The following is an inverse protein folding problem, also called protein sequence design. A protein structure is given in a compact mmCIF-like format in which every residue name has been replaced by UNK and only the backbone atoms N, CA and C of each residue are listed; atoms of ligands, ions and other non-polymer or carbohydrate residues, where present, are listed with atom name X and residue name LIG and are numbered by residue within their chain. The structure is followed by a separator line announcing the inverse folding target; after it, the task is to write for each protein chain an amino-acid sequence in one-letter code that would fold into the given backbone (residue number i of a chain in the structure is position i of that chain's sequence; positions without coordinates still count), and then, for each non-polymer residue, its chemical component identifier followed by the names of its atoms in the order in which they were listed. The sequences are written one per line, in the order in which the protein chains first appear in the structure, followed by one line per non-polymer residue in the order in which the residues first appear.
data_IF_076131798036
#
_entry.id   IF_076131798036
#
_cell.length_a   1.000
_cell.length_b   1.000
_cell.length_c   1.000
_cell.angle_alpha   90.00
_cell.angle_beta   90.00
_cell.angle_gamma   90.00
#
_symmetry.space_group_name_H-M   'P 1'
#
loop_
_entity.id
_entity.type
_entity.pdbx_description
1 polymer ?
#
# COMPACT_ATOMS: atom_id res chain seq x y z
N UNK A 1 -10.91 -57.57 -10.22
CA UNK A 1 -12.22 -56.89 -9.81
C UNK A 1 -12.10 -57.07 -8.53
N UNK A 2 -11.67 -56.47 -7.40
CA UNK A 2 -11.63 -55.04 -7.55
C UNK A 2 -10.78 -54.67 -6.38
N UNK A 3 -9.59 -53.53 -6.62
CA UNK A 3 -8.42 -53.70 -5.19
C UNK A 3 -9.10 -52.74 -4.18
N UNK A 4 -8.61 -52.85 -3.08
CA UNK A 4 -9.14 -52.42 -2.09
C UNK A 4 -7.62 -51.28 -1.34
N UNK A 5 -7.89 -49.87 -1.91
CA UNK A 5 -6.40 -48.83 -1.29
C UNK A 5 -7.38 -48.46 -0.78
N UNK A 6 -6.87 -48.12 0.66
CA UNK A 6 -7.00 -47.45 2.18
C UNK A 6 -6.39 -46.23 2.08
N UNK A 7 -6.89 -44.90 1.27
CA UNK A 7 -6.86 -44.32 1.66
C UNK A 7 -6.43 -43.25 2.62
N UNK A 8 -4.70 -43.18 3.18
CA UNK A 8 -4.52 -42.62 4.49
C UNK A 8 -4.72 -41.12 4.27
N UNK A 9 -5.99 -40.96 5.20
CA UNK A 9 -5.90 -39.05 5.21
C UNK A 9 -5.01 -38.44 6.06
N UNK A 10 -3.87 -37.75 5.73
CA UNK A 10 -2.67 -37.41 6.42
C UNK A 10 -3.46 -35.79 6.41
N UNK A 11 -3.73 -35.37 7.41
CA UNK A 11 -4.19 -34.22 7.84
C UNK A 11 -2.85 -32.97 8.02
N UNK A 12 -2.57 -32.69 7.23
CA UNK A 12 -1.83 -31.58 6.94
C UNK A 12 -2.43 -30.24 7.83
N UNK A 13 -1.81 -29.72 8.88
CA UNK A 13 -1.84 -28.56 9.60
C UNK A 13 -1.15 -27.93 9.31
N UNK A 14 -1.51 -26.55 8.07
CA UNK A 14 -1.35 -25.13 7.57
C UNK A 14 -0.97 -24.58 8.92
N UNK A 15 0.47 -24.07 9.21
CA UNK A 15 0.54 -23.01 9.89
C UNK A 15 1.20 -21.58 9.10
N UNK A 16 -0.08 -21.15 8.94
CA UNK A 16 0.00 -19.73 8.37
C UNK A 16 0.91 -19.12 9.37
N UNK A 17 2.27 -18.75 9.11
CA UNK A 17 2.66 -17.42 10.29
C UNK A 17 2.42 -16.22 10.28
N UNK A 18 1.59 -16.02 10.84
CA UNK A 18 0.25 -14.67 10.67
C UNK A 18 1.34 -13.99 11.67
N UNK A 19 1.98 -13.42 11.37
CA UNK A 19 3.10 -12.13 11.85
C UNK A 19 2.65 -11.06 12.00
N UNK A 20 1.70 -10.82 13.13
CA UNK A 20 1.32 -9.54 13.74
C UNK A 20 2.17 -8.76 13.59
N UNK A 21 3.24 -7.59 12.90
CA UNK A 21 3.78 -6.62 13.63
C UNK A 21 2.73 -5.87 14.01
N UNK A 22 2.82 -6.09 15.54
CA UNK A 22 1.84 -4.56 16.27
C UNK A 22 2.90 -3.43 16.40
N UNK A 23 2.83 -2.54 15.81
CA UNK A 23 3.88 -1.41 15.71
C UNK A 23 2.98 -0.02 17.15
N UNK A 24 3.68 -0.75 18.19
CA UNK A 24 3.89 0.42 19.77
C UNK A 24 4.56 1.43 19.01
N UNK A 25 4.27 2.26 18.56
CA UNK A 25 4.72 3.71 18.41
C UNK A 25 4.01 5.10 19.78
N UNK A 26 4.39 4.52 21.21
CA UNK A 26 3.72 6.17 21.56
C UNK A 26 4.74 6.96 21.42
N UNK A 27 4.86 8.43 20.62
CA UNK A 27 5.25 9.37 21.01
C UNK A 27 4.49 10.08 21.73
N UNK A 28 4.43 10.68 22.75
CA UNK A 28 4.32 12.29 23.62
C UNK A 28 5.90 12.26 22.98
N UNK A 29 5.55 13.83 22.22
CA UNK A 29 6.39 15.13 22.51
C UNK A 29 6.07 15.66 21.48
N UNK A 30 5.23 16.58 21.19
CA UNK A 30 5.15 17.87 20.92
C UNK A 30 6.73 18.41 20.85
N UNK A 31 7.23 18.75 19.60
CA UNK A 31 8.63 19.63 19.60
C UNK A 31 8.16 20.80 19.07
N UNK A 32 9.01 22.11 19.16
CA UNK A 32 8.71 23.61 19.33
C UNK A 32 8.62 23.80 18.52
N UNK A 33 7.57 25.60 17.92
CA UNK A 33 7.53 25.88 17.56
C UNK A 33 9.15 26.81 17.46
N UNK A 34 10.17 26.98 15.98
CA UNK A 34 11.27 27.63 16.02
C UNK A 34 10.81 28.53 14.87
N UNK A 35 9.92 30.03 15.10
CA UNK A 35 10.75 30.78 13.66
C UNK A 35 12.22 31.09 14.33
N UNK A 36 12.87 31.04 13.33
CA UNK A 36 13.50 31.58 13.19
C UNK A 36 14.71 31.60 11.30
N UNK A 37 14.05 32.94 10.58
CA UNK A 37 15.13 33.10 9.17
C UNK A 37 16.26 32.32 8.81
N UNK A 38 16.89 31.38 7.66
CA UNK A 38 17.79 32.03 6.82
C UNK A 38 17.30 31.67 5.41
N UNK A 39 17.34 32.40 4.83
CA UNK A 39 16.92 32.45 2.78
C UNK A 39 17.90 31.44 2.47
N UNK A 40 17.22 30.83 1.63
CA UNK A 40 18.00 30.01 0.85
C UNK A 40 16.73 29.82 -0.54
N UNK A 41 17.74 30.46 -1.61
CA UNK A 41 16.47 31.06 -2.65
C UNK A 41 16.09 30.06 -4.05
N UNK A 42 15.71 29.90 -4.37
CA UNK A 42 14.93 29.47 -5.37
C UNK A 42 14.63 27.62 -5.91
N UNK A 43 13.47 27.25 -6.24
CA UNK A 43 12.28 27.59 -7.09
C UNK A 43 10.88 26.89 -5.91
N UNK A 44 10.04 28.18 -5.83
CA UNK A 44 8.78 28.15 -4.99
C UNK A 44 8.22 27.49 -6.43
N UNK A 45 8.15 26.21 -6.87
CA UNK A 45 6.97 25.57 -8.02
C UNK A 45 5.57 25.91 -7.04
N UNK A 46 4.83 26.57 -7.24
CA UNK A 46 3.67 26.13 -6.72
C UNK A 46 2.72 25.12 -6.35
N UNK A 47 3.38 24.52 -5.27
CA UNK A 47 2.85 23.08 -5.11
C UNK A 47 1.17 22.93 -4.78
N UNK A 48 1.08 21.98 -5.81
CA UNK A 48 -0.46 21.97 -6.24
C UNK A 48 -0.83 20.90 -4.82
N UNK A 49 -2.19 21.61 -4.18
CA UNK A 49 -2.57 20.62 -2.63
C UNK A 49 -3.14 19.73 -3.44
N UNK A 50 -2.41 18.52 -2.99
CA UNK A 50 -3.49 17.21 -3.54
C UNK A 50 -2.91 15.64 -3.35
N UNK A 51 -1.22 15.75 -3.81
CA UNK A 51 -0.54 14.90 -4.14
C UNK A 51 -0.34 14.14 -2.86
N UNK A 52 -0.31 12.77 -3.01
CA UNK A 52 0.63 12.24 -2.35
C UNK A 52 1.92 12.22 -2.26
N UNK A 53 2.69 12.99 -1.64
CA UNK A 53 3.89 13.12 -1.47
C UNK A 53 4.76 12.07 -1.00
N UNK A 54 5.38 11.06 -1.68
CA UNK A 54 6.39 10.33 -1.08
C UNK A 54 7.38 10.69 -0.52
N UNK A 55 8.00 10.18 0.69
CA UNK A 55 9.38 10.19 0.80
C UNK A 55 9.97 9.41 0.38
N UNK A 56 10.40 9.35 -0.68
CA UNK A 56 11.19 8.11 -1.72
C UNK A 56 12.23 7.65 -1.20
N UNK A 57 13.13 9.20 -0.69
CA UNK A 57 14.60 8.59 -0.16
C UNK A 57 13.79 8.06 1.52
N UNK A 58 13.54 8.34 2.32
CA UNK A 58 13.11 7.77 3.65
C UNK A 58 12.83 6.08 3.31
N UNK A 59 11.46 5.90 2.59
CA UNK A 59 11.43 4.74 1.98
C UNK A 59 12.21 3.71 1.45
N UNK A 60 13.15 4.08 0.46
CA UNK A 60 14.33 3.33 -0.26
C UNK A 60 15.17 2.57 1.11
N UNK A 61 15.48 3.32 2.20
CA UNK A 61 16.12 2.83 3.00
C UNK A 61 15.88 1.13 3.50
N UNK A 62 14.44 1.24 3.53
CA UNK A 62 13.84 0.07 3.87
C UNK A 62 13.27 -1.39 2.78
N UNK A 63 14.52 -0.86 1.48
CA UNK A 63 14.48 -1.77 0.32
C UNK A 63 14.50 -3.36 0.97
N UNK A 64 14.27 -4.29 0.06
CA UNK A 64 14.80 -5.56 0.23
C UNK A 64 14.23 -6.43 -1.41
N UNK A 65 15.19 -7.61 -0.96
CA UNK A 65 14.57 -8.77 -2.51
C UNK A 65 13.86 -9.72 -2.14
N UNK A 66 13.29 -9.52 -0.36
CA UNK A 66 12.57 -10.58 -0.54
C UNK A 66 11.83 -10.64 0.98
N UNK A 67 10.30 -10.49 0.37
CA UNK A 67 8.74 -9.81 0.89
C UNK A 67 8.66 -10.44 1.72
N UNK A 68 9.46 -11.57 2.40
CA UNK A 68 9.14 -12.51 3.66
C UNK A 68 10.00 -11.63 4.79
N UNK A 69 10.81 -10.62 4.86
CA UNK A 69 11.81 -9.73 5.61
C UNK A 69 10.51 -8.66 6.44
N UNK A 70 9.54 -9.26 7.62
CA UNK A 70 9.06 -8.45 8.21
C UNK A 70 9.15 -7.57 8.70
N UNK A 71 10.26 -7.17 9.31
CA UNK A 71 10.96 -5.59 9.67
C UNK A 71 10.89 -4.40 8.35
N UNK A 72 11.69 -5.15 7.42
CA UNK A 72 11.77 -4.25 6.14
C UNK A 72 10.19 -3.84 4.94
N UNK A 73 9.98 -4.60 5.10
CA UNK A 73 7.60 -4.86 4.81
C UNK A 73 7.47 -3.69 5.46
N UNK A 74 7.11 -4.06 6.94
CA UNK A 74 6.34 -3.23 7.52
C UNK A 74 7.08 -1.90 7.70
N UNK A 75 8.46 -1.47 7.67
CA UNK A 75 8.94 -0.26 7.23
C UNK A 75 8.14 0.71 6.25
N UNK A 76 8.29 -0.46 4.94
CA UNK A 76 8.17 0.95 3.60
C UNK A 76 5.69 0.71 3.85
N UNK A 77 5.51 -0.16 4.51
CA UNK A 77 3.94 -0.19 4.36
C UNK A 77 3.75 1.16 5.17
N UNK A 78 4.21 0.89 6.31
CA UNK A 78 4.03 2.85 7.05
C UNK A 78 4.48 3.74 6.81
N UNK A 79 5.15 3.82 5.62
CA UNK A 79 5.58 5.12 5.12
C UNK A 79 5.27 5.46 3.82
N UNK A 80 3.51 4.32 3.43
CA UNK A 80 3.53 4.65 2.11
C UNK A 80 2.47 6.20 2.70
N UNK A 81 2.02 6.69 1.83
CA UNK A 81 0.87 7.73 1.81
C UNK A 81 -0.18 6.97 2.24
N UNK A 82 -1.33 7.56 2.92
CA UNK A 82 -2.24 6.97 3.11
C UNK A 82 -3.26 6.97 2.13
N UNK A 83 -3.92 6.13 1.41
CA UNK A 83 -4.69 6.24 0.06
C UNK A 83 -6.24 6.97 0.78
N UNK A 84 -6.02 7.29 1.65
CA UNK A 84 -7.55 8.68 1.96
C UNK A 84 -7.68 8.69 3.19
N UNK A 85 -7.69 10.05 3.71
CA UNK A 85 -7.29 10.48 5.35
C UNK A 85 -8.92 9.87 5.88
N UNK A 86 -9.80 9.40 6.00
CA UNK A 86 -10.13 8.59 6.52
C UNK A 86 -9.86 7.14 7.18
N UNK A 87 -8.86 6.58 6.73
CA UNK A 87 -7.98 5.46 6.95
C UNK A 87 -6.97 5.89 7.20
N UNK A 88 -6.10 4.33 8.11
CA UNK A 88 -4.50 4.38 8.81
C UNK A 88 -4.27 2.97 8.69
N UNK A 89 -3.06 2.95 8.16
CA UNK A 89 -2.53 1.25 8.29
C UNK A 89 -2.49 1.11 9.81
N UNK A 90 -2.98 -0.64 9.50
CA UNK A 90 -2.69 -1.24 10.78
C UNK A 90 -2.44 -2.54 10.97
N UNK A 91 -2.39 -3.21 9.96
CA UNK A 91 -1.67 -4.04 9.91
C UNK A 91 -1.19 -4.83 8.00
N UNK A 92 -0.07 -5.73 8.19
CA UNK A 92 0.20 -6.38 7.04
C UNK A 92 -0.12 -7.81 7.09
N UNK A 93 -0.01 -8.55 6.38
CA UNK A 93 0.23 -10.11 5.86
C UNK A 93 0.83 -10.39 4.68
N UNK A 94 2.01 -11.38 4.71
CA UNK A 94 2.49 -11.72 3.63
C UNK A 94 2.48 -13.57 3.47
N UNK A 95 2.39 -13.61 2.03
CA UNK A 95 2.13 -14.93 2.10
C UNK A 95 3.51 -15.62 0.87
N UNK A 96 4.35 -16.38 1.54
CA UNK A 96 5.84 -16.25 1.63
C UNK A 96 5.89 -17.97 0.79
N UNK A 97 5.26 -19.10 1.62
CA UNK A 97 5.21 -20.45 1.71
C UNK A 97 5.05 -20.81 0.29
N UNK A 98 4.54 -19.88 -0.84
CA UNK A 98 4.37 -20.96 -2.33
C UNK A 98 3.89 -19.35 -3.07
N UNK A 99 4.34 -19.49 -4.55
CA UNK A 99 4.08 -18.49 -5.37
C UNK A 99 2.56 -18.33 -5.47
N UNK A 100 2.32 -17.23 -5.76
CA UNK A 100 2.85 -15.99 -5.85
C UNK A 100 2.69 -15.39 -4.69
N UNK A 101 3.95 -14.60 -4.53
CA UNK A 101 4.36 -14.63 -3.14
C UNK A 101 3.65 -12.97 -3.31
N UNK A 102 2.29 -12.62 -1.77
CA UNK A 102 2.02 -11.74 -1.92
C UNK A 102 2.01 -10.86 -0.70
N UNK A 103 1.59 -9.93 -0.69
CA UNK A 103 1.48 -8.64 0.09
C UNK A 103 0.46 -8.58 0.51
N UNK A 104 -0.24 -8.18 1.83
CA UNK A 104 -1.72 -7.57 1.93
C UNK A 104 -1.51 -6.35 3.02
N UNK A 105 -1.58 -5.24 2.61
CA UNK A 105 -1.80 -4.18 3.89
C UNK A 105 -3.43 -3.66 4.13
N UNK A 106 -3.02 -3.85 5.27
CA UNK A 106 -4.56 -3.17 5.94
C UNK A 106 -4.91 -2.13 6.88
N UNK A 107 -6.26 -1.45 6.25
CA UNK A 107 -6.50 -0.45 6.30
C UNK A 107 -7.60 -0.20 7.22
N UNK A 108 -8.22 0.55 7.90
CA UNK A 108 -8.96 0.31 9.06
C UNK A 108 -9.18 2.15 9.37
N UNK A 109 -10.26 2.39 10.04
CA UNK A 109 -10.94 3.88 10.10
C UNK A 109 -10.03 4.53 11.02
N UNK A 110 -9.64 5.78 10.58
CA UNK A 110 -8.84 6.66 11.61
C UNK A 110 -8.93 7.26 12.73
N UNK A 111 -10.38 7.05 12.33
CA UNK A 111 -10.96 7.47 14.34
C UNK A 111 -12.39 7.06 14.36
N UNK A 112 -12.98 6.87 15.43
CA UNK A 112 -14.23 6.66 15.25
C UNK A 112 -15.29 7.47 15.01
N UNK A 113 -14.64 8.67 14.84
CA UNK A 113 -15.25 10.24 14.47
C UNK A 113 -15.32 10.25 13.39
N UNK A 114 -14.50 9.92 12.22
CA UNK A 114 -14.90 10.48 10.97
C UNK A 114 -15.61 9.11 10.61
N UNK A 115 -16.35 10.03 9.84
CA UNK A 115 -16.99 8.88 8.59
C UNK A 115 -16.43 8.93 7.24
N UNK A 116 -16.56 7.95 6.65
CA UNK A 116 -16.79 8.06 5.44
C UNK A 116 -17.35 8.10 4.66
N UNK A 117 -17.57 9.32 3.75
CA UNK A 117 -18.63 9.62 3.26
C UNK A 117 -19.06 8.74 1.94
N UNK A 118 -18.44 7.78 1.83
CA UNK A 118 -18.65 7.40 0.01
C UNK A 118 -19.66 6.56 0.11
N UNK A 119 -19.93 5.31 -0.68
CA UNK A 119 -20.79 4.03 -0.79
C UNK A 119 -19.96 3.27 0.11
N UNK A 120 -20.08 2.35 0.54
CA UNK A 120 -19.50 1.45 1.11
C UNK A 120 -20.24 -0.11 0.68
N UNK A 121 -19.64 -1.05 0.01
CA UNK A 121 -18.31 -0.82 -0.21
C UNK A 121 -17.70 -0.42 -1.36
N UNK A 122 -16.74 -0.53 -1.51
CA UNK A 122 -16.18 0.24 -2.54
C UNK A 122 -16.24 -0.28 -4.10
N UNK A 123 -17.19 -0.34 -4.67
CA UNK A 123 -17.07 -1.42 -6.06
C UNK A 123 -16.83 -0.38 -7.31
N UNK A 124 -16.68 1.05 -7.25
CA UNK A 124 -16.91 1.84 -8.17
C UNK A 124 -15.45 1.99 -8.58
N UNK A 125 -14.92 1.38 -10.24
CA UNK A 125 -13.97 1.56 -10.57
C UNK A 125 -13.56 3.15 -10.69
N UNK A 126 -11.89 3.12 -10.72
CA UNK A 126 -10.86 4.27 -10.73
C UNK A 126 -11.21 5.14 -9.29
N UNK A 127 -11.59 5.09 -8.46
CA UNK A 127 -11.85 5.93 -7.06
C UNK A 127 -10.66 6.13 -6.60
N UNK A 128 -10.79 7.42 -6.09
CA UNK A 128 -9.34 8.39 -5.46
C UNK A 128 -9.14 7.18 -4.53
N UNK A 129 -9.47 6.05 -3.76
CA UNK A 129 -8.62 5.00 -3.18
C UNK A 129 -7.95 4.13 -3.96
N UNK A 130 -9.01 3.39 -4.79
CA UNK A 130 -8.07 2.71 -5.64
C UNK A 130 -7.02 3.16 -6.64
N UNK A 131 -6.90 4.34 -7.04
CA UNK A 131 -6.36 5.30 -7.83
C UNK A 131 -4.92 5.32 -7.02
N UNK A 132 -5.15 5.99 -5.62
CA UNK A 132 -4.16 6.19 -4.50
C UNK A 132 -3.16 5.07 -4.44
N UNK A 133 -4.69 3.93 -4.34
CA UNK A 133 -3.74 2.04 -3.95
C UNK A 133 -3.25 1.67 -5.10
N UNK A 134 -3.19 2.15 -6.12
CA UNK A 134 -2.25 1.33 -7.42
C UNK A 134 -1.27 2.03 -7.47
N UNK A 135 -0.98 3.76 -7.13
CA UNK A 135 -0.04 4.44 -7.15
C UNK A 135 0.84 3.93 -5.82
N UNK A 136 0.60 3.35 -4.93
CA UNK A 136 1.22 2.81 -3.70
C UNK A 136 2.12 1.27 -4.07
N UNK A 137 0.72 0.63 -5.07
CA UNK A 137 1.58 -0.59 -5.73
C UNK A 137 2.74 -0.96 -6.69
N UNK A 138 3.08 0.25 -7.13
CA UNK A 138 3.94 0.80 -8.09
C UNK A 138 5.38 0.74 -7.02
N UNK A 139 5.20 1.77 -5.70
CA UNK A 139 6.54 1.90 -5.31
C UNK A 139 6.33 0.54 -4.31
N UNK A 140 5.26 -0.22 -3.68
CA UNK A 140 5.53 -1.39 -3.12
C UNK A 140 6.61 -2.29 -3.99
N UNK A 141 6.41 -2.15 -5.33
CA UNK A 141 6.90 -3.08 -5.84
C UNK A 141 8.72 -2.47 -6.38
N UNK A 142 8.45 -1.18 -6.62
CA UNK A 142 10.06 -0.70 -6.50
C UNK A 142 11.02 -1.19 -5.51
N UNK A 143 10.24 -1.68 -4.02
CA UNK A 143 11.10 -1.50 -3.06
C UNK A 143 11.14 -3.09 -2.67
N UNK A 144 10.26 -4.04 -3.14
CA UNK A 144 10.27 -5.30 -3.06
C UNK A 144 10.33 -5.90 -3.80
N UNK A 145 11.86 -6.81 -4.71
CA UNK A 145 12.06 -7.18 -5.91
C UNK A 145 11.11 -8.38 -6.15
N UNK A 146 10.76 -9.59 -5.52
CA UNK A 146 10.28 -10.87 -5.75
C UNK A 146 8.63 -10.39 -4.98
N UNK A 147 8.24 -9.69 -4.91
CA UNK A 147 6.57 -9.36 -4.80
C UNK A 147 5.55 -9.79 -6.21
N UNK A 148 5.21 -10.60 -6.11
CA UNK A 148 4.58 -11.14 -7.66
C UNK A 148 3.04 -10.18 -7.45
N UNK A 149 2.64 -10.10 -5.95
CA UNK A 149 0.97 -9.26 -6.22
C UNK A 149 1.07 -8.24 -4.65
N UNK A 150 0.32 -7.46 -4.79
CA UNK A 150 -0.03 -6.12 -3.53
C UNK A 150 -1.59 -6.23 -3.49
N UNK A 151 -2.25 -6.10 -2.50
CA UNK A 151 -3.49 -6.43 -1.75
C UNK A 151 -3.60 -4.82 -0.95
N UNK A 152 -4.55 -4.04 -0.82
CA UNK A 152 -5.02 -2.96 0.33
C UNK A 152 -6.28 -3.35 0.04
N UNK A 153 -6.34 -3.64 1.39
CA UNK A 153 -7.68 -3.85 1.66
C UNK A 153 -8.23 -3.50 3.03
N UNK A 154 -9.48 -2.95 3.48
CA UNK A 154 -9.89 -1.65 4.01
C UNK A 154 -11.23 -2.52 4.44
N UNK A 155 -11.94 -1.35 5.60
CA UNK A 155 -13.04 -1.34 6.59
C UNK A 155 -12.96 0.00 7.12
N UNK A 156 -14.53 0.05 7.45
CA UNK A 156 -15.03 1.28 8.11
C UNK A 156 -15.09 0.82 9.48
N UNK A 157 -14.13 0.10 10.30
CA UNK A 157 -14.24 -0.44 11.90
C UNK A 157 -13.17 -0.66 12.31
N UNK A 158 -13.12 0.19 13.44
CA UNK A 158 -11.74 -0.32 13.82
C UNK A 158 -11.90 -1.99 14.94
N UNK A 159 -10.58 -2.53 14.77
CA UNK A 159 -10.17 -3.47 15.17
C UNK A 159 -10.39 -3.17 17.12
N UNK A 160 -10.40 -4.98 17.34
CA UNK A 160 -10.04 -5.22 18.66
C UNK A 160 -8.70 -5.35 19.15
N UNK A 161 -7.68 -5.22 17.94
CA UNK A 161 -6.09 -5.51 18.65
C UNK A 161 -6.17 -6.79 17.59
N UNK A 162 -6.95 -7.43 17.11
CA UNK A 162 -6.89 -8.90 16.08
C UNK A 162 -7.03 -8.55 14.72
N UNK A 163 -6.45 -9.15 13.99
CA UNK A 163 -6.04 -9.46 12.34
C UNK A 163 -7.90 -9.74 12.13
N UNK A 164 -8.94 -9.79 11.83
CA UNK A 164 -9.79 -10.55 11.47
C UNK A 164 -10.36 -10.44 9.63
N UNK A 165 -9.25 -10.59 8.91
CA UNK A 165 -9.83 -10.38 7.90
C UNK A 165 -11.15 -10.66 7.42
N UNK A 166 -12.08 -11.09 7.47
CA UNK A 166 -13.31 -11.22 6.75
C UNK A 166 -14.23 -9.61 7.11
N UNK A 167 -13.66 -8.98 8.22
CA UNK A 167 -13.89 -7.70 7.92
C UNK A 167 -13.97 -6.71 7.24
N UNK A 168 -12.80 -6.91 6.16
CA UNK A 168 -12.05 -6.00 5.01
C UNK A 168 -13.04 -6.30 3.61
N UNK A 169 -14.15 -5.49 3.67
CA UNK A 169 -14.78 -6.18 2.83
C UNK A 169 -14.81 -5.15 1.20
N UNK A 170 -13.83 -4.62 1.36
CA UNK A 170 -13.22 -3.94 0.30
C UNK A 170 -11.49 -4.29 0.23
N UNK A 171 -11.56 -4.68 -1.21
CA UNK A 171 -9.90 -4.80 -1.61
C UNK A 171 -9.61 -4.31 -3.24
N UNK A 172 -8.21 -3.88 -3.40
CA UNK A 172 -7.70 -3.75 -4.17
C UNK A 172 -6.18 -4.66 -4.23
N UNK A 173 -6.25 -5.47 -5.34
CA UNK A 173 -5.28 -6.71 -5.66
C UNK A 173 -4.14 -5.82 -6.95
N UNK A 174 -3.12 -6.04 -7.15
CA UNK A 174 -2.51 -5.00 -8.10
C UNK A 174 -1.57 -6.95 -8.56
N UNK A 175 -1.25 -7.09 -9.60
CA UNK A 175 -0.08 -8.12 -9.37
C UNK A 175 1.08 -7.12 -10.21
N UNK A 176 2.48 -7.66 -9.85
CA UNK A 176 3.32 -6.70 -10.44
C UNK A 176 3.80 -6.66 -12.06
N UNK A 177 3.35 -7.79 -12.63
CA UNK A 177 3.22 -8.05 -14.58
C UNK A 177 2.14 -6.84 -14.59
N UNK A 178 1.31 -6.31 -14.34
CA UNK A 178 0.71 -5.25 -15.52
C UNK A 178 1.66 -3.65 -15.02
N UNK A 179 2.36 -3.87 -13.84
CA UNK A 179 3.04 -2.65 -13.66
C UNK A 179 4.47 -2.84 -15.12
N UNK A 180 4.87 -3.86 -14.59
CA UNK A 180 6.33 -4.44 -15.25
C UNK A 180 6.28 -4.37 -17.21
N UNK A 181 5.00 -4.36 -17.22
CA UNK A 181 4.48 -4.32 -18.94
C UNK A 181 4.66 -2.94 -19.36
N UNK A 182 4.41 -1.79 -18.24
CA UNK A 182 4.44 -0.31 -18.89
C UNK A 182 5.93 0.40 -18.11
N UNK A 183 6.34 -0.16 -17.17
CA UNK A 183 7.71 0.43 -16.66
C UNK A 183 9.31 -0.72 -16.15
N UNK A 184 9.12 -1.88 -17.23
CA UNK A 184 9.84 -2.38 -16.92
C UNK A 184 10.43 -3.12 -16.04
N UNK A 185 11.76 -3.51 -16.05
CA UNK A 185 11.90 -3.89 -14.08
C UNK A 185 11.55 -2.50 -13.21
N UNK A 186 11.19 -2.90 -11.95
CA UNK A 186 10.18 -1.95 -11.23
C UNK A 186 11.59 -2.42 -10.07
N UNK A 187 12.42 -3.31 -9.95
CA UNK A 187 12.73 -3.31 -8.98
C UNK A 187 14.15 -2.51 -9.21
N UNK A 188 14.70 -2.17 -10.31
CA UNK A 188 15.54 -1.19 -11.01
C UNK A 188 15.20 -0.03 -11.30
N UNK A 189 14.10 0.02 -11.24
CA UNK A 189 13.06 1.53 -11.09
C UNK A 189 13.35 1.41 -9.94
N UNK A 190 12.90 1.46 -8.61
CA UNK A 190 13.51 1.73 -7.50
C UNK A 190 14.84 2.19 -7.28
N UNK A 191 15.53 1.50 -7.55
CA UNK A 191 17.29 2.09 -7.52
C UNK A 191 17.38 4.14 -8.45
N UNK A 192 16.36 4.80 -8.88
CA UNK A 192 16.76 5.67 -9.72
C UNK A 192 15.60 6.84 -9.00
N UNK A 193 15.34 7.18 -7.97
CA UNK A 193 14.28 7.67 -7.16
C UNK A 193 13.66 9.05 -7.98
N UNK A 194 14.96 9.66 -8.74
CA UNK A 194 14.04 10.72 -9.46
C UNK A 194 13.40 10.18 -10.27
N UNK A 195 13.54 9.14 -11.32
CA UNK A 195 13.00 8.57 -12.06
C UNK A 195 11.60 8.11 -11.67
N UNK A 196 11.62 7.47 -10.55
CA UNK A 196 10.43 6.93 -10.08
C UNK A 196 9.98 8.40 -9.45
N UNK A 197 9.91 9.30 -8.98
CA UNK A 197 9.65 10.35 -8.29
C UNK A 197 8.31 10.91 -9.85
N UNK A 198 9.07 11.20 -11.41
CA UNK A 198 9.07 11.54 -12.07
C UNK A 198 7.35 10.61 -12.95
N UNK A 199 8.08 9.11 -12.63
CA UNK A 199 6.68 8.25 -13.04
C UNK A 199 5.61 8.55 -12.27
N UNK A 200 5.63 8.85 -10.66
CA UNK A 200 4.59 8.85 -10.24
C UNK A 200 3.60 10.54 -10.70
N UNK A 201 4.57 11.48 -10.40
CA UNK A 201 3.78 12.68 -11.31
C UNK A 201 3.04 12.04 -12.38
N UNK A 202 3.57 11.29 -13.40
CA UNK A 202 3.19 11.13 -14.96
C UNK A 202 1.76 10.35 -14.41
N UNK A 203 1.54 9.51 -12.92
CA UNK A 203 0.46 8.67 -13.27
C UNK A 203 -0.72 9.64 -12.58
N UNK A 204 0.29 10.56 -11.69
CA UNK A 204 -1.10 11.42 -11.28
C UNK A 204 -1.68 12.02 -12.53
N UNK A 205 -0.88 13.02 -12.91
CA UNK A 205 -1.62 14.08 -13.93
C UNK A 205 -2.22 13.19 -14.96
N UNK A 206 -2.18 11.97 -14.99
CA UNK A 206 -2.80 11.12 -16.09
C UNK A 206 -4.46 10.67 -15.26
N UNK A 207 -4.20 10.44 -14.18
CA UNK A 207 -5.68 10.59 -13.48
C UNK A 207 -6.28 11.27 -13.33
N UNK A 208 -6.23 12.83 -13.21
CA UNK A 208 -6.49 14.44 -13.54
C UNK A 208 -7.52 14.34 -14.97
N UNK A 209 -6.10 14.36 -15.62
CA UNK A 209 -6.46 14.35 -16.91
C UNK A 209 -7.73 13.62 -17.48
N UNK A 210 -8.25 12.25 -17.01
CA UNK A 210 -9.18 11.15 -17.45
C UNK A 210 -10.53 11.79 -16.26
N UNK A 211 -10.13 11.97 -15.09
CA UNK A 211 -11.33 12.49 -14.30
C UNK A 211 -12.40 13.82 -15.02
N UNK A 212 -11.48 14.78 -15.25
CA UNK A 212 -11.86 15.80 -16.15
C UNK A 212 -12.47 15.49 -17.45
N UNK A 213 -12.01 14.33 -18.06
CA UNK A 213 -12.71 14.27 -19.51
C UNK A 213 -14.41 13.10 -18.72
N UNK A 214 -14.44 12.55 -17.90
CA UNK A 214 -15.53 11.93 -17.53
C UNK A 214 -16.66 12.66 -17.41
N UNK A 215 -15.72 13.67 -15.86
CA UNK A 215 -17.04 15.07 -15.85
C UNK A 215 -17.68 15.40 -17.16
N UNK A 216 -16.95 15.72 -18.60
CA UNK A 216 -17.23 16.53 -19.36
C UNK A 216 -18.26 15.98 -20.30
N UNK A 217 -18.79 14.43 -20.07
CA UNK A 217 -19.57 13.84 -21.16
C UNK A 217 -21.20 13.66 -20.39
N UNK A 218 -21.23 13.96 -18.88
CA UNK A 218 -22.31 14.47 -18.46
C UNK A 218 -22.98 15.61 -18.60
#
# INVERSE_FOLDING_TARGET
MNKTVKLLLLGFVIFSALYIGAGVGRGTDCLPNIANSTEEKGTKEARLVGEPMYNLAEISNYRTRYVGDPSKVGSIAQRLPVPDNHFRQQYISMETSQKPYSLTIYYEVASPEIKYEGQWPIITPDSDIETNSRTNALVVFCMIDNLDEVTFAYRTSESNGELDTSKYDTSFTFPRASFAENYGDLFMLGENLDLLQDTLRGMSESNKVAKIVTINIF
#
